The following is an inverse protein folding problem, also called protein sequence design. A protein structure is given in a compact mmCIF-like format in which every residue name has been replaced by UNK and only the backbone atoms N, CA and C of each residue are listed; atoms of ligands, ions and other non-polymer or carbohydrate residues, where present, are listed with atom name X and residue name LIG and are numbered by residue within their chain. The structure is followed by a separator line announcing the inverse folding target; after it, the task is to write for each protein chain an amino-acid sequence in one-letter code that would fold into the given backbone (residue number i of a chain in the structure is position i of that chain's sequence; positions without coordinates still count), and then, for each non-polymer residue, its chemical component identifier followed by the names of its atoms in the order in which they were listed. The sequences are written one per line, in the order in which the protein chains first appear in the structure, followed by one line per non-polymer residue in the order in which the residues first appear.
data_IF_917044894567
#
_entry.id   IF_917044894567
#
_cell.length_a   1.000
_cell.length_b   1.000
_cell.length_c   1.000
_cell.angle_alpha   90.00
_cell.angle_beta   90.00
_cell.angle_gamma   90.00
#
_symmetry.space_group_name_H-M   'P 1'
#
loop_
_entity.id
_entity.type
_entity.pdbx_description
1 polymer ?
#
# COMPACT_ATOMS: atom_id res chain seq x y z
N UNK A 1 15.91 -78.02 29.88
CA UNK A 1 15.53 -77.23 30.92
C UNK A 1 16.43 -75.47 29.96
N UNK A 2 15.80 -75.15 29.39
CA UNK A 2 15.99 -73.81 28.48
C UNK A 2 15.33 -72.63 28.76
N UNK A 3 16.62 -71.38 28.84
CA UNK A 3 16.29 -70.18 30.24
C UNK A 3 15.92 -69.65 28.84
N UNK A 4 14.74 -68.67 28.77
CA UNK A 4 14.47 -68.16 27.79
C UNK A 4 14.81 -66.95 28.14
N UNK A 5 15.74 -65.80 27.26
CA UNK A 5 16.81 -64.76 27.55
C UNK A 5 15.52 -63.50 27.54
N UNK A 6 15.53 -62.66 28.48
CA UNK A 6 14.57 -61.40 27.79
C UNK A 6 15.11 -60.91 26.49
N UNK A 7 14.19 -60.59 25.99
CA UNK A 7 13.98 -59.56 24.67
C UNK A 7 14.10 -58.27 25.20
N UNK A 8 15.06 -57.43 25.23
CA UNK A 8 15.23 -55.59 25.38
C UNK A 8 14.59 -55.24 24.49
N UNK A 9 13.76 -54.55 25.24
CA UNK A 9 12.18 -53.63 24.59
C UNK A 9 13.61 -52.43 23.97
N UNK A 10 14.39 -51.84 22.81
CA UNK A 10 14.66 -51.01 22.75
C UNK A 10 13.40 -49.94 22.26
N UNK A 11 13.30 -49.01 23.43
CA UNK A 11 12.23 -47.97 23.40
C UNK A 11 12.72 -46.56 22.68
N UNK A 12 12.74 -46.67 21.55
CA UNK A 12 12.99 -45.51 20.44
C UNK A 12 12.01 -44.40 21.16
N UNK A 13 12.31 -43.82 22.47
CA UNK A 13 11.79 -42.74 22.58
C UNK A 13 12.07 -41.65 21.03
N UNK A 14 11.02 -41.38 20.44
CA UNK A 14 10.86 -40.62 19.29
C UNK A 14 10.74 -39.25 20.26
N UNK A 15 11.81 -38.55 20.24
CA UNK A 15 11.64 -37.45 21.25
C UNK A 15 10.93 -36.21 20.69
N UNK A 16 9.76 -35.94 20.49
CA UNK A 16 9.03 -34.46 19.89
C UNK A 16 9.60 -33.54 20.95
N UNK A 17 10.62 -32.66 20.30
CA UNK A 17 11.01 -31.77 20.89
C UNK A 17 9.86 -30.65 20.93
N UNK A 18 9.13 -30.33 21.88
CA UNK A 18 8.09 -29.04 21.87
C UNK A 18 8.78 -28.26 21.25
N UNK A 19 7.48 -27.50 19.90
CA UNK A 19 7.98 -26.34 19.05
C UNK A 19 8.39 -25.12 20.30
N UNK A 20 9.66 -24.75 19.65
CA UNK A 20 9.97 -23.39 20.68
C UNK A 20 9.25 -22.82 20.55
N UNK A 21 8.82 -22.03 22.28
CA UNK A 21 7.73 -21.08 21.69
C UNK A 21 8.09 -19.75 21.11
N UNK A 22 7.27 -19.51 20.01
CA UNK A 22 7.51 -18.09 19.29
C UNK A 22 7.63 -16.97 20.19
N UNK A 23 8.42 -16.06 19.49
CA UNK A 23 8.90 -14.96 20.69
C UNK A 23 7.66 -14.19 20.40
N UNK A 24 7.28 -12.94 21.84
CA UNK A 24 6.20 -12.83 21.29
C UNK A 24 6.16 -11.76 20.63
N UNK A 25 7.11 -10.93 19.50
CA UNK A 25 6.84 -10.31 18.54
C UNK A 25 6.82 -10.68 17.11
N UNK A 26 7.17 -12.11 16.88
CA UNK A 26 6.91 -13.30 15.97
C UNK A 26 5.49 -13.45 15.98
N UNK A 27 4.39 -12.84 17.13
CA UNK A 27 3.34 -13.31 17.42
C UNK A 27 1.87 -12.58 16.61
N UNK A 28 2.85 -11.13 16.48
CA UNK A 28 1.92 -10.13 15.92
C UNK A 28 2.35 -9.33 14.89
N UNK A 29 1.32 -9.03 13.47
CA UNK A 29 1.82 -8.86 12.10
C UNK A 29 1.33 -7.31 12.64
N UNK A 30 2.19 -6.70 11.54
CA UNK A 30 2.12 -5.32 11.94
C UNK A 30 0.34 -4.98 10.93
N UNK A 31 -0.05 -3.85 11.68
CA UNK A 31 -1.40 -3.65 11.25
C UNK A 31 -1.58 -2.66 9.86
N UNK A 32 -0.48 -1.61 10.13
CA UNK A 32 -0.67 -1.05 8.55
C UNK A 32 -0.17 -1.84 7.06
N UNK A 33 0.92 -3.12 7.89
CA UNK A 33 1.29 -3.94 6.45
C UNK A 33 0.28 -4.74 6.02
N UNK A 34 -0.45 -5.41 7.12
CA UNK A 34 -1.30 -6.28 7.12
C UNK A 34 -3.01 -5.58 6.53
N UNK A 35 -2.83 -4.23 6.28
CA UNK A 35 -4.01 -3.53 5.81
C UNK A 35 -3.79 -3.41 4.29
N UNK A 36 -2.23 -3.25 3.96
CA UNK A 36 -1.65 -3.20 2.53
C UNK A 36 -2.16 -4.50 1.68
N UNK A 37 -1.78 -5.83 2.65
CA UNK A 37 -1.86 -6.97 2.34
C UNK A 37 -3.75 -7.52 1.83
N UNK A 38 -4.43 -6.58 2.73
CA UNK A 38 -5.98 -6.58 2.56
C UNK A 38 -6.42 -5.74 1.22
N UNK A 39 -5.75 -4.63 1.03
CA UNK A 39 -5.94 -3.85 -0.11
C UNK A 39 -5.28 -4.54 -1.57
N UNK A 40 -4.15 -5.19 -1.82
CA UNK A 40 -3.74 -6.47 -2.43
C UNK A 40 -5.03 -7.30 -3.24
N UNK A 41 -5.68 -8.12 -1.94
CA UNK A 41 -6.55 -8.81 -2.01
C UNK A 41 -7.93 -8.28 -2.99
N UNK A 42 -8.13 -6.98 -2.72
CA UNK A 42 -9.15 -5.72 -3.43
C UNK A 42 -8.39 -5.91 -4.96
N UNK A 43 -7.48 -5.80 -5.16
CA UNK A 43 -7.09 -5.69 -5.92
C UNK A 43 -6.99 -6.96 -7.07
N UNK A 44 -6.66 -7.60 -6.74
CA UNK A 44 -7.15 -9.08 -7.17
C UNK A 44 -8.14 -9.24 -8.40
N UNK A 45 -9.18 -9.00 -6.94
CA UNK A 45 -10.61 -9.21 -7.57
C UNK A 45 -10.87 -8.09 -9.16
N UNK A 46 -10.59 -6.82 -9.42
CA UNK A 46 -10.05 -6.26 -10.38
C UNK A 46 -9.46 -7.50 -11.94
N UNK A 47 -9.10 -7.99 -11.11
CA UNK A 47 -7.69 -9.29 -12.36
C UNK A 47 -8.96 -10.15 -12.51
N UNK A 48 -10.01 -10.89 -11.61
CA UNK A 48 -10.81 -11.75 -11.42
C UNK A 48 -11.41 -11.65 -12.48
N UNK A 49 -11.62 -12.89 -14.27
CA UNK A 49 -12.49 -12.75 -14.59
C UNK A 49 -14.22 -12.79 -14.70
N UNK A 50 -13.89 -13.47 -13.28
CA UNK A 50 -15.41 -14.37 -13.02
C UNK A 50 -16.43 -12.78 -12.71
N UNK A 51 -15.73 -12.05 -12.67
CA UNK A 51 -16.46 -10.51 -12.63
C UNK A 51 -16.45 -9.89 -13.77
N UNK A 52 -18.00 -9.59 -14.14
CA UNK A 52 -17.70 -8.55 -15.28
C UNK A 52 -16.83 -7.70 -15.30
N UNK A 53 -17.17 -7.09 -16.68
CA UNK A 53 -15.63 -5.74 -17.09
C UNK A 53 -15.81 -4.64 -15.71
N UNK A 54 -16.99 -4.01 -15.71
CA UNK A 54 -17.20 -2.68 -15.30
C UNK A 54 -17.06 -2.47 -13.54
N UNK A 55 -17.07 -4.06 -12.88
CA UNK A 55 -17.22 -4.35 -11.31
C UNK A 55 -15.79 -4.69 -11.67
N UNK A 56 -15.30 -5.71 -12.52
CA UNK A 56 -13.32 -5.43 -12.45
C UNK A 56 -13.10 -3.85 -12.02
N UNK A 57 -13.27 -2.76 -12.96
CA UNK A 57 -12.79 -1.51 -12.66
C UNK A 57 -13.05 -0.77 -11.80
N UNK A 58 -14.39 -1.35 -10.85
CA UNK A 58 -14.80 -0.73 -9.66
C UNK A 58 -13.88 -1.49 -8.66
N UNK A 59 -13.32 -2.76 -8.53
CA UNK A 59 -12.33 -2.94 -7.90
C UNK A 59 -10.95 -2.49 -8.05
N UNK A 60 -10.44 -2.07 -9.61
CA UNK A 60 -9.22 -1.43 -9.21
C UNK A 60 -9.52 0.24 -8.30
N UNK A 61 -10.80 0.71 -8.76
CA UNK A 61 -10.89 1.87 -8.24
C UNK A 61 -11.60 1.82 -6.67
N UNK A 62 -11.44 1.37 -6.22
CA UNK A 62 -11.84 0.85 -4.55
C UNK A 62 -10.34 0.84 -4.29
N UNK A 63 -9.62 -0.15 -4.60
CA UNK A 63 -8.24 -0.32 -4.51
C UNK A 63 -7.24 0.95 -4.69
N UNK A 64 -7.70 1.85 -5.45
CA UNK A 64 -6.46 3.18 -5.21
C UNK A 64 -7.32 4.32 -3.77
N UNK A 65 -8.61 4.27 -4.36
CA UNK A 65 -9.65 4.99 -3.50
C UNK A 65 -8.79 4.66 -1.62
N UNK A 66 -8.72 3.40 -1.73
CA UNK A 66 -8.19 2.71 -0.38
C UNK A 66 -6.68 3.33 0.09
N UNK A 67 -6.26 3.12 -1.19
CA UNK A 67 -4.50 3.59 -0.66
C UNK A 67 -4.44 4.58 -0.27
N UNK A 68 -5.11 5.91 -1.18
CA UNK A 68 -5.31 7.11 -0.98
C UNK A 68 -5.86 7.49 0.83
N UNK A 69 -6.74 7.02 0.79
CA UNK A 69 -7.10 7.04 2.32
C UNK A 69 -6.16 6.21 3.66
N UNK A 70 -5.27 5.98 2.88
CA UNK A 70 -4.31 5.35 4.05
C UNK A 70 -3.63 6.08 3.80
N UNK A 71 -2.80 6.31 2.97
CA UNK A 71 -1.35 8.19 3.22
C UNK A 71 -1.98 9.03 3.92
N UNK A 72 -2.87 9.26 3.44
CA UNK A 72 -3.68 10.16 4.34
C UNK A 72 -3.62 10.45 5.80
N UNK A 73 -4.21 9.32 6.14
CA UNK A 73 -4.55 8.88 7.61
C UNK A 73 -3.02 8.35 8.36
N UNK A 74 -3.18 6.99 7.74
CA UNK A 74 -1.91 6.17 8.61
C UNK A 74 -0.80 6.21 8.48
N UNK A 75 -0.13 6.55 7.06
CA UNK A 75 0.86 7.10 6.58
C UNK A 75 1.44 9.04 7.52
N UNK A 76 0.24 9.50 7.26
CA UNK A 76 0.91 10.93 7.76
C UNK A 76 1.26 10.96 9.69
N UNK A 77 0.18 9.95 9.75
CA UNK A 77 0.12 9.65 11.62
C UNK A 77 1.09 8.66 11.90
N UNK A 78 2.03 8.30 11.18
CA UNK A 78 3.44 8.03 11.24
C UNK A 78 4.59 8.89 11.33
N UNK A 79 4.35 9.51 10.10
CA UNK A 79 5.04 10.57 9.62
C UNK A 79 4.52 11.57 11.41
N UNK A 80 4.01 11.79 11.40
CA UNK A 80 3.66 12.51 12.49
C UNK A 80 4.93 12.30 14.02
N UNK A 81 4.40 11.26 13.94
CA UNK A 81 5.19 10.33 15.28
C UNK A 81 6.95 10.37 14.80
N UNK A 82 7.02 10.29 13.47
CA UNK A 82 8.42 10.30 13.47
C UNK A 82 9.26 11.45 13.73
N UNK A 83 8.48 12.64 13.60
CA UNK A 83 9.10 13.50 13.11
C UNK A 83 8.87 14.89 14.55
N UNK A 84 8.18 14.20 15.71
CA UNK A 84 7.95 14.18 16.96
C UNK A 84 8.75 13.25 17.88
N UNK A 85 9.85 12.45 17.37
CA UNK A 85 10.55 11.46 17.91
C UNK A 85 10.46 10.41 18.93
N UNK A 86 8.53 10.12 18.60
CA UNK A 86 7.91 9.27 19.57
C UNK A 86 8.74 7.77 19.41
N UNK A 87 9.13 7.43 20.92
CA UNK A 87 9.70 6.11 20.76
C UNK A 87 9.17 5.11 20.92
N UNK A 88 7.81 5.61 20.79
CA UNK A 88 6.50 4.38 20.49
C UNK A 88 6.44 3.41 19.20
N UNK A 89 7.07 2.04 19.93
CA UNK A 89 7.03 0.87 19.21
C UNK A 89 5.44 0.42 18.68
N UNK A 90 5.15 -0.26 17.27
CA UNK A 90 4.08 -1.00 17.45
C UNK A 90 4.64 -2.05 17.89
N UNK A 91 2.66 -3.44 17.90
CA UNK A 91 3.07 -4.35 18.81
C UNK A 91 4.21 -5.68 18.20
N UNK A 92 4.42 -5.40 16.60
CA UNK A 92 5.44 -6.13 16.56
C UNK A 92 6.79 -6.09 16.42
N UNK A 93 7.39 -4.66 17.62
CA UNK A 93 8.38 -3.97 18.00
C UNK A 93 9.05 -3.37 16.81
N UNK A 94 8.38 -2.93 15.86
CA UNK A 94 9.06 -1.67 14.64
C UNK A 94 8.53 -0.39 15.04
N UNK A 95 9.88 0.23 15.37
CA UNK A 95 9.61 2.20 15.13
C UNK A 95 8.72 2.97 14.29
N UNK A 96 8.34 3.32 14.09
CA UNK A 96 7.52 4.56 12.75
C UNK A 96 8.51 4.84 11.83
N UNK A 97 9.75 4.78 12.21
CA UNK A 97 10.47 4.79 10.57
C UNK A 97 10.34 3.34 10.02
N UNK A 98 11.09 2.25 10.63
CA UNK A 98 10.82 1.20 10.21
C UNK A 98 9.76 0.68 9.41
N UNK A 99 8.78 1.20 10.10
CA UNK A 99 7.05 0.87 9.66
C UNK A 99 6.72 1.72 8.42
N UNK A 100 7.21 3.33 8.06
CA UNK A 100 7.46 4.08 6.79
C UNK A 100 8.16 3.39 5.58
N UNK A 101 9.27 2.61 5.88
CA UNK A 101 9.93 2.06 5.41
C UNK A 101 9.69 1.14 4.43
N UNK A 102 8.91 0.42 5.25
CA UNK A 102 8.23 -1.36 4.65
C UNK A 102 6.87 -1.00 4.45
N UNK A 103 6.02 0.29 4.20
CA UNK A 103 5.02 0.84 3.77
C UNK A 103 5.45 0.94 2.27
N UNK A 104 5.77 2.11 2.46
CA UNK A 104 6.97 2.71 1.14
C UNK A 104 7.15 1.63 -0.33
N UNK A 105 7.86 0.25 0.46
CA UNK A 105 8.25 -0.78 -0.42
C UNK A 105 6.86 -1.30 -1.06
N UNK A 106 6.21 -1.60 -0.48
CA UNK A 106 4.69 -2.38 -0.55
C UNK A 106 4.31 -1.76 -0.89
N UNK A 107 3.95 -0.48 -0.99
CA UNK A 107 2.79 0.55 -1.60
C UNK A 107 3.45 0.87 -3.04
N UNK A 108 4.93 0.70 -3.28
CA UNK A 108 5.10 0.99 -4.67
C UNK A 108 5.25 -0.53 -5.26
N UNK A 109 4.74 -1.35 -4.85
CA UNK A 109 4.40 -2.68 -5.82
C UNK A 109 3.43 -3.00 -5.82
N UNK A 110 2.21 -2.38 -4.92
CA UNK A 110 0.76 -1.78 -5.13
C UNK A 110 0.10 -1.40 -6.56
N UNK A 111 0.85 -0.28 -6.17
CA UNK A 111 1.02 0.74 -7.14
C UNK A 111 1.17 0.38 -8.68
N UNK A 112 2.29 -0.34 -8.84
CA UNK A 112 2.60 -1.12 -10.06
C UNK A 112 1.88 -2.12 -10.23
N UNK A 113 1.24 -2.71 -9.44
CA UNK A 113 0.41 -3.90 -10.11
C UNK A 113 -0.88 -3.17 -10.21
N UNK A 114 -1.31 -1.82 -9.36
CA UNK A 114 -2.84 -1.35 -10.31
C UNK A 114 -2.79 -0.73 -11.50
N UNK A 115 -1.00 0.02 -11.87
CA UNK A 115 -0.92 0.23 -13.03
C UNK A 115 -1.45 -0.60 -14.09
N UNK A 116 -0.38 -1.90 -13.73
CA UNK A 116 -0.90 -2.82 -14.62
C UNK A 116 -2.01 -3.42 -15.42
N UNK A 117 -3.10 -3.91 -13.92
CA UNK A 117 -4.28 -3.87 -14.25
C UNK A 117 -5.51 -2.96 -14.88
N UNK A 118 -4.91 -1.54 -14.82
CA UNK A 118 -5.28 -0.11 -15.21
C UNK A 118 -5.35 -0.60 -16.72
N UNK A 119 -3.83 -0.82 -17.21
CA UNK A 119 -3.83 -1.14 -18.84
C UNK A 119 -4.43 -1.91 -19.32
N UNK A 120 -4.39 -3.37 -18.40
CA UNK A 120 -4.98 -4.54 -19.50
C UNK A 120 -6.66 -4.31 -19.24
N UNK A 121 -7.46 -3.55 -18.40
CA UNK A 121 -8.72 -3.24 -18.06
C UNK A 121 -8.99 -2.10 -19.59
N UNK A 122 -8.30 -1.63 -19.24
CA UNK A 122 -8.23 0.24 -20.50
C UNK A 122 -8.55 -0.68 -21.78
N UNK A 123 -7.47 -1.56 -22.12
CA UNK A 123 -7.91 -2.55 -23.71
C UNK A 123 -9.17 -3.25 -23.70
N UNK A 124 -9.60 -3.81 -22.95
CA UNK A 124 -10.93 -4.51 -22.73
C UNK A 124 -12.42 -3.47 -22.65
N UNK A 125 -12.25 -1.95 -22.11
CA UNK A 125 -13.14 -1.71 -22.15
C UNK A 125 -13.01 -0.55 -23.43
N UNK A 126 -12.20 -0.46 -24.20
CA UNK A 126 -11.96 0.25 -25.44
C UNK A 126 -12.56 -1.22 -26.75
N UNK A 127 -12.34 -2.16 -26.53
CA UNK A 127 -12.62 -3.26 -27.34
C UNK A 127 -14.16 -3.40 -27.13
N UNK A 128 -14.61 -3.23 -26.07
CA UNK A 128 -15.85 -3.21 -25.91
C UNK A 128 -16.86 -1.99 -26.19
N UNK A 129 -15.94 -1.06 -26.28
CA UNK A 129 -16.64 0.59 -27.13
C UNK A 129 -17.01 1.29 -25.79
N UNK A 130 -16.65 0.88 -24.88
CA UNK A 130 -16.16 1.70 -23.33
C UNK A 130 -14.94 2.77 -23.37
N UNK A 131 -14.53 4.45 -23.61
CA UNK A 131 -13.90 4.87 -23.49
C UNK A 131 -13.87 5.65 -22.23
N UNK A 132 -12.50 5.59 -21.62
CA UNK A 132 -12.24 6.41 -20.17
C UNK A 132 -11.36 7.57 -20.74
N UNK A 133 -12.64 8.76 -20.60
CA UNK A 133 -11.24 9.86 -20.55
C UNK A 133 -10.69 10.70 -19.58
N UNK A 134 -9.29 9.90 -19.91
CA UNK A 134 -8.67 10.90 -18.90
C UNK A 134 -8.44 12.64 -19.10
N UNK A 135 -8.97 13.05 -18.18
CA UNK A 135 -8.41 14.46 -18.40
C UNK A 135 -7.13 14.34 -17.64
N UNK A 136 -6.05 14.83 -18.79
CA UNK A 136 -4.56 14.69 -17.83
C UNK A 136 -4.34 16.72 -17.37
N UNK A 137 -4.56 16.44 -16.23
CA UNK A 137 -4.07 17.06 -15.40
C UNK A 137 -2.53 17.45 -15.39
N UNK A 138 -2.38 18.49 -16.07
CA UNK A 138 -0.56 18.84 -15.82
C UNK A 138 0.09 18.13 -15.16
N UNK A 139 1.13 17.10 -15.16
CA UNK A 139 1.94 16.60 -14.72
C UNK A 139 2.99 17.17 -14.47
N UNK A 140 3.32 18.79 -14.43
CA UNK A 140 4.30 19.55 -14.31
C UNK A 140 4.70 19.76 -13.19
N UNK A 141 3.53 19.40 -12.14
CA UNK A 141 3.77 19.87 -10.84
C UNK A 141 3.75 18.63 -9.64
N UNK A 142 3.82 17.46 -10.27
CA UNK A 142 4.16 16.19 -8.96
C UNK A 142 5.07 16.85 -8.07
N UNK A 143 4.77 17.08 -7.09
CA UNK A 143 5.46 17.25 -6.26
C UNK A 143 6.81 16.14 -5.80
N UNK A 144 8.24 15.96 -6.54
CA UNK A 144 9.16 15.42 -6.44
C UNK A 144 9.12 14.86 -5.11
N UNK A 145 8.88 13.20 -4.65
CA UNK A 145 8.94 12.72 -3.06
C UNK A 145 10.12 12.95 -3.25
N UNK A 146 10.60 13.56 -2.48
CA UNK A 146 12.04 13.86 -1.87
C UNK A 146 12.71 12.68 -0.97
N UNK A 147 13.08 12.17 -1.65
CA UNK A 147 13.94 10.89 -1.12
C UNK A 147 14.52 10.80 0.39
N UNK A 148 13.73 10.10 1.34
CA UNK A 148 14.60 10.16 2.37
C UNK A 148 16.11 9.77 2.71
N UNK A 149 16.67 11.21 2.45
CA UNK A 149 18.67 11.35 2.47
C UNK A 149 18.98 12.33 2.44
N UNK A 150 18.58 13.67 1.49
CA UNK A 150 18.91 14.21 1.39
C UNK A 150 18.66 15.66 2.44
N UNK A 151 20.27 15.96 3.06
CA UNK A 151 20.02 16.76 4.16
C UNK A 151 20.07 17.83 4.12
N UNK A 152 19.41 18.78 4.36
CA UNK A 152 18.52 20.38 4.31
C UNK A 152 20.08 21.39 4.63
N UNK A 153 20.82 21.75 3.49
CA UNK A 153 21.68 22.67 3.42
C UNK A 153 21.13 23.96 4.51
N UNK A 154 22.13 24.04 5.92
CA UNK A 154 21.54 24.71 6.44
C UNK A 154 21.76 26.33 6.02
N UNK A 155 20.71 26.61 5.68
CA UNK A 155 20.78 28.06 5.37
C UNK A 155 20.69 29.30 6.82
N UNK A 156 22.05 29.81 6.42
CA UNK A 156 22.64 30.78 7.58
C UNK A 156 21.33 32.02 7.70
N UNK A 157 21.42 32.24 9.03
CA UNK A 157 20.61 33.32 9.08
C UNK A 157 20.46 34.74 8.55
N UNK A 158 21.55 34.94 7.70
CA UNK A 158 21.27 36.23 6.88
C UNK A 158 20.50 36.29 5.74
N UNK A 159 20.33 35.42 5.31
CA UNK A 159 19.20 35.16 3.81
C UNK A 159 17.64 35.85 4.41
N UNK A 160 17.24 36.20 5.58
CA UNK A 160 15.95 36.73 5.81
C UNK A 160 15.29 37.52 5.68
N UNK A 161 16.29 38.89 5.25
CA UNK A 161 16.19 40.60 5.47
C UNK A 161 15.32 40.97 4.13
N UNK A 162 15.30 40.17 3.28
CA UNK A 162 15.11 40.48 1.90
C UNK A 162 13.66 40.09 0.90
N UNK A 163 12.66 40.02 1.31
CA UNK A 163 11.53 40.47 0.61
C UNK A 163 10.24 40.14 1.28
N UNK A 164 9.79 41.61 1.01
CA UNK A 164 8.74 41.89 0.91
C UNK A 164 7.56 41.46 -0.43
N UNK A 165 6.75 40.46 0.22
CA UNK A 165 6.46 40.19 -1.84
C UNK A 165 5.46 39.63 -1.37
N UNK A 166 3.86 40.13 -1.41
CA UNK A 166 2.54 39.32 -1.47
C UNK A 166 2.02 37.77 -1.46
N UNK A 167 1.40 37.90 -0.38
CA UNK A 167 0.19 36.26 -0.21
C UNK A 167 -0.29 36.05 -1.17
N UNK A 168 -0.29 35.26 -2.17
CA UNK A 168 -1.01 34.65 -3.02
C UNK A 168 -0.99 32.88 -2.23
N UNK A 169 -2.62 32.99 -1.91
CA UNK A 169 -3.03 31.51 -1.43
C UNK A 169 -3.25 30.50 -2.54
N UNK A 170 -2.43 29.38 -2.18
CA UNK A 170 -2.83 28.48 -2.77
C UNK A 170 -4.35 27.84 -2.90
N UNK A 171 -4.94 27.48 -4.45
CA UNK A 171 -6.11 26.99 -4.48
C UNK A 171 -6.43 25.83 -4.31
N UNK A 172 -7.13 25.41 -3.66
CA UNK A 172 -7.44 23.63 -3.23
C UNK A 172 -7.44 22.68 -4.68
N UNK A 173 -6.59 21.88 -4.70
CA UNK A 173 -7.15 20.59 -5.95
C UNK A 173 -8.62 20.18 -6.28
N UNK A 174 -8.62 20.87 -7.91
CA UNK A 174 -9.93 20.32 -8.25
C UNK A 174 -10.17 18.22 -8.41
N UNK A 175 -11.22 18.36 -8.12
CA UNK A 175 -11.62 16.63 -7.93
C UNK A 175 -11.79 16.16 -9.55
N UNK A 176 -10.54 15.43 -9.41
CA UNK A 176 -10.77 14.55 -11.45
C UNK A 176 -12.71 14.07 -11.63
N UNK A 177 -13.47 14.41 -11.76
CA UNK A 177 -14.63 13.74 -12.55
C UNK A 177 -14.59 12.72 -13.90
N UNK A 178 -14.59 11.74 -13.66
CA UNK A 178 -14.87 10.21 -14.76
C UNK A 178 -16.25 10.15 -15.08
N UNK A 179 -16.33 11.14 -16.35
CA UNK A 179 -17.48 11.41 -17.24
C UNK A 179 -17.32 9.88 -17.97
N UNK A 180 -18.47 8.79 -18.26
CA UNK A 180 -18.22 7.80 -19.06
C UNK A 180 -19.70 8.51 -20.32
N UNK A 181 -19.23 8.66 -21.14
CA UNK A 181 -20.07 8.97 -22.48
C UNK A 181 -20.37 7.49 -23.21
N UNK A 182 -21.75 6.88 -22.92
CA UNK A 182 -21.94 5.61 -23.41
C UNK A 182 -22.89 6.22 -24.78
N UNK A 183 -22.87 5.41 -26.12
CA UNK A 183 -23.61 5.89 -26.92
C UNK A 183 -24.86 5.47 -27.04
N UNK A 184 -25.59 6.10 -27.46
CA UNK A 184 -27.25 6.21 -26.92
C UNK A 184 -27.84 4.57 -28.28
N UNK A 185 -27.92 3.58 -27.92
CA UNK A 185 -28.08 2.16 -28.54
C UNK A 185 -29.92 2.34 -28.82
N UNK A 186 -29.99 2.82 -29.90
CA UNK A 186 -31.63 2.83 -30.41
C UNK A 186 -31.80 1.90 -30.63
N UNK A 187 -33.28 1.30 -30.10
CA UNK A 187 -34.12 0.35 -29.78
C UNK A 187 -34.96 0.35 -31.36
N UNK A 188 -35.00 -0.14 -32.11
CA UNK A 188 -36.56 -0.60 -33.12
C UNK A 188 -36.96 -1.73 -32.30
#
# INVERSE_FOLDING_TARGET
MDDPTPLSADNDEIGTAAPEPIAPRERYFNRELSWLAFNERVLEEASNSAHPLLERLRFLSISGNNLDEFFMVRVAGLKGQQLQDVEQRSVDGMTAGQQLAAIADRANVLMAQQQAVWLHLKDKLDAAGIHVLVELVDLEEAPVLEQPGAQPERRTLDDQLGAHGSHRQPSPPRRSRVVARGRPTTFE
#
